data_IF_845091274840
#
_entry.id   IF_845091274840
#
_cell.length_a   1.000
_cell.length_b   1.000
_cell.length_c   1.000
_cell.angle_alpha   90.00
_cell.angle_beta   90.00
_cell.angle_gamma   90.00
#
_symmetry.space_group_name_H-M   'P 1'
#
loop_
_entity.id
_entity.type
_entity.pdbx_description
1 polymer ?
#
# COMPACT_ATOMS: atom_id res chain seq x y z
N UNK A 1 -5.49 -23.10 -7.06
CA UNK A 1 -5.90 -21.69 -6.04
C UNK A 1 -7.17 -21.90 -5.73
N UNK A 2 -7.93 -21.69 -4.70
CA UNK A 2 -9.33 -21.00 -4.82
C UNK A 2 -9.09 -19.35 -4.25
N UNK A 3 -9.51 -19.00 -5.07
CA UNK A 3 -10.10 -17.20 -5.09
C UNK A 3 -11.44 -17.74 -3.99
N UNK A 4 -10.75 -16.80 -2.58
CA UNK A 4 -11.84 -16.36 -2.04
C UNK A 4 -12.24 -15.44 -1.70
N UNK A 5 -13.77 -14.65 -1.20
CA UNK A 5 -14.00 -13.43 -1.26
C UNK A 5 -14.35 -13.51 0.54
N UNK A 6 -13.57 -12.38 1.15
CA UNK A 6 -14.35 -12.86 2.66
C UNK A 6 -14.61 -11.90 2.70
N UNK A 7 -15.28 -11.31 1.70
CA UNK A 7 -15.96 -9.38 2.07
C UNK A 7 -16.44 -8.86 0.94
N UNK A 8 -17.05 -8.01 0.75
CA UNK A 8 -17.83 -7.18 -0.36
C UNK A 8 -18.42 -5.72 0.61
N UNK A 9 -17.92 -4.77 -0.21
CA UNK A 9 -17.74 -3.00 0.33
C UNK A 9 -18.37 -2.92 -1.19
N UNK A 10 -18.78 -1.07 -1.04
CA UNK A 10 -19.29 -0.17 -1.74
C UNK A 10 -17.94 -0.12 -2.41
N UNK A 11 -17.55 0.16 -3.53
CA UNK A 11 -16.62 0.18 -4.66
C UNK A 11 -16.59 1.59 -5.37
N UNK A 12 -15.85 2.57 -4.80
CA UNK A 12 -16.12 3.95 -5.43
C UNK A 12 -15.14 3.79 -7.00
N UNK A 13 -15.52 4.47 -7.90
CA UNK A 13 -15.19 4.10 -9.49
C UNK A 13 -14.41 5.53 -10.01
N UNK A 14 -13.22 5.55 -11.16
CA UNK A 14 -12.29 6.97 -11.11
C UNK A 14 -13.18 8.00 -11.71
N UNK A 15 -14.64 7.46 -12.38
CA UNK A 15 -15.47 8.34 -13.41
C UNK A 15 -16.19 8.99 -12.19
N UNK A 16 -16.32 8.87 -10.95
CA UNK A 16 -17.17 8.63 -10.26
C UNK A 16 -18.32 7.92 -9.96
N UNK A 17 -19.52 7.77 -9.05
CA UNK A 17 -20.50 6.88 -8.85
C UNK A 17 -19.43 5.90 -8.28
N UNK A 18 -20.30 4.73 -7.75
CA UNK A 18 -19.99 3.53 -6.79
C UNK A 18 -20.38 2.06 -7.64
N UNK A 19 -20.29 0.93 -7.53
CA UNK A 19 -20.08 -0.38 -8.01
C UNK A 19 -20.65 -0.97 -6.53
N UNK A 20 -21.46 -1.69 -6.42
CA UNK A 20 -22.27 -2.23 -4.98
C UNK A 20 -21.15 -3.97 -5.27
N UNK A 21 -21.23 -3.97 -4.06
CA UNK A 21 -20.57 -5.52 -4.02
C UNK A 21 -19.29 -5.78 -3.97
N UNK A 22 -18.41 -4.81 -4.48
CA UNK A 22 -16.78 -4.85 -4.86
C UNK A 22 -16.46 -5.90 -3.65
N UNK A 23 -15.71 -6.80 -4.38
CA UNK A 23 -14.94 -8.13 -3.38
C UNK A 23 -13.89 -7.57 -2.83
N UNK A 24 -13.52 -7.96 -1.75
CA UNK A 24 -12.49 -8.48 -0.84
C UNK A 24 -11.75 -9.60 -0.61
N UNK A 25 -10.89 -9.93 -1.57
CA UNK A 25 -10.34 -11.35 -1.93
C UNK A 25 -9.58 -11.83 -0.57
N UNK A 26 -9.02 -13.26 -0.45
CA UNK A 26 -8.21 -13.41 0.52
C UNK A 26 -6.89 -14.19 -0.06
N UNK A 27 -5.76 -14.43 0.35
CA UNK A 27 -5.29 -15.40 -0.06
C UNK A 27 -5.06 -16.83 0.62
N UNK A 28 -5.23 -17.59 0.15
CA UNK A 28 -5.36 -19.19 0.94
C UNK A 28 -3.66 -19.62 1.18
N UNK A 29 -2.89 -18.86 1.21
CA UNK A 29 -1.41 -19.23 1.00
C UNK A 29 -0.39 -17.92 1.32
N UNK A 30 0.82 -18.43 1.84
CA UNK A 30 1.83 -17.41 1.88
C UNK A 30 2.10 -17.40 0.73
N UNK A 31 2.83 -16.04 -0.07
CA UNK A 31 3.21 -15.83 -1.49
C UNK A 31 5.02 -15.32 -0.89
N UNK A 32 5.38 -14.79 0.57
CA UNK A 32 6.65 -14.21 0.72
C UNK A 32 7.51 -15.57 1.47
N UNK A 33 8.45 -15.70 1.30
CA UNK A 33 9.58 -16.69 1.72
C UNK A 33 10.21 -16.25 3.10
N UNK A 34 9.95 -17.24 4.03
CA UNK A 34 10.25 -16.68 5.80
C UNK A 34 11.73 -16.11 5.70
N UNK A 35 12.59 -16.45 4.72
CA UNK A 35 14.13 -15.52 4.72
C UNK A 35 13.98 -14.81 3.60
N UNK A 36 15.05 -13.42 3.24
CA UNK A 36 15.26 -13.09 2.35
C UNK A 36 16.84 -12.94 2.63
N UNK A 37 17.54 -13.02 1.22
CA UNK A 37 19.28 -12.49 0.83
C UNK A 37 19.02 -11.51 0.72
N UNK A 38 17.35 -10.47 0.49
CA UNK A 38 18.08 -9.45 -0.17
C UNK A 38 18.73 -8.32 1.28
N UNK A 39 19.80 -7.19 1.07
CA UNK A 39 20.40 -6.14 1.73
C UNK A 39 19.53 -5.13 1.54
N UNK A 40 19.05 -4.86 2.37
CA UNK A 40 17.78 -3.49 2.94
C UNK A 40 19.37 -2.29 2.70
N UNK A 41 18.79 -1.90 1.79
CA UNK A 41 19.02 -0.12 2.13
C UNK A 41 17.97 0.69 2.63
N UNK A 42 18.83 1.64 3.32
CA UNK A 42 17.57 3.26 3.87
C UNK A 42 17.78 4.24 3.12
N UNK A 43 17.01 4.91 2.72
CA UNK A 43 17.38 6.68 2.21
C UNK A 43 16.16 7.53 3.19
N UNK A 44 16.63 8.40 3.97
CA UNK A 44 15.27 9.98 4.73
C UNK A 44 15.09 10.08 3.35
N UNK A 45 14.00 10.53 2.53
CA UNK A 45 13.26 11.34 2.17
C UNK A 45 12.69 12.79 3.13
N UNK A 46 12.64 12.85 4.36
CA UNK A 46 11.96 13.78 5.16
C UNK A 46 12.27 15.11 4.71
N UNK A 47 10.93 15.87 5.40
CA UNK A 47 11.43 17.49 4.58
C UNK A 47 10.13 18.02 5.53
N UNK A 48 11.18 19.02 5.93
CA UNK A 48 10.84 20.17 6.80
C UNK A 48 9.70 19.43 7.74
N UNK A 49 8.94 19.39 8.85
CA UNK A 49 7.84 18.43 9.40
C UNK A 49 7.65 16.85 8.85
N UNK A 50 7.77 16.60 7.64
CA UNK A 50 7.28 15.86 7.45
C UNK A 50 7.82 14.07 6.82
N UNK A 51 8.08 13.39 7.80
CA UNK A 51 8.34 11.87 7.92
C UNK A 51 8.35 11.17 6.24
N UNK A 52 9.32 10.81 5.28
CA UNK A 52 9.19 10.36 4.33
C UNK A 52 10.75 9.50 4.24
N UNK A 53 10.51 8.17 4.05
CA UNK A 53 11.76 7.12 4.02
C UNK A 53 11.69 5.90 2.43
N UNK A 54 12.40 5.94 2.35
CA UNK A 54 12.37 4.50 1.35
C UNK A 54 13.50 3.23 2.07
N UNK A 55 13.02 2.18 1.62
CA UNK A 55 14.09 1.03 1.80
C UNK A 55 13.79 0.28 0.40
N UNK A 56 15.05 -0.35 0.13
CA UNK A 56 14.96 -1.12 -0.79
C UNK A 56 15.58 -2.36 -0.42
N UNK A 57 14.82 -3.55 -1.22
CA UNK A 57 15.06 -4.95 -0.92
C UNK A 57 14.09 -5.56 -0.18
N UNK A 58 13.22 -5.30 0.45
CA UNK A 58 11.89 -5.66 0.87
C UNK A 58 11.58 -7.17 0.66
N UNK A 59 11.38 -6.83 -0.59
CA UNK A 59 11.03 -8.24 -1.23
C UNK A 59 11.97 -8.67 -2.67
N UNK A 60 12.07 -9.73 -2.90
CA UNK A 60 12.65 -10.29 -3.41
C UNK A 60 12.13 -10.26 -4.75
N UNK A 61 12.53 -10.13 -6.34
CA UNK A 61 12.06 -10.29 -8.05
C UNK A 61 11.15 -11.53 -7.99
N UNK A 62 11.24 -12.83 -7.14
CA UNK A 62 10.63 -14.41 -7.31
C UNK A 62 9.59 -14.02 -6.30
N UNK A 63 9.47 -13.03 -5.37
CA UNK A 63 7.92 -12.79 -4.51
C UNK A 63 7.21 -11.55 -5.44
N UNK A 64 7.84 -10.73 -6.03
CA UNK A 64 7.29 -10.09 -6.65
C UNK A 64 6.44 -10.48 -7.82
N UNK A 65 7.16 -11.24 -8.70
CA UNK A 65 6.77 -11.93 -9.62
C UNK A 65 4.77 -12.89 -9.36
N UNK A 66 5.43 -13.78 -7.91
CA UNK A 66 4.42 -14.20 -7.13
C UNK A 66 3.03 -13.15 -6.86
N UNK A 67 3.34 -11.89 -6.30
CA UNK A 67 2.49 -11.35 -5.82
C UNK A 67 1.32 -10.63 -7.44
N UNK A 68 2.42 -10.14 -8.39
CA UNK A 68 1.69 -9.82 -9.54
C UNK A 68 0.48 -11.03 -10.04
N UNK A 69 1.51 -12.11 -10.20
CA UNK A 69 0.38 -13.17 -10.92
C UNK A 69 -0.48 -13.65 -10.07
N UNK A 70 -0.73 -13.62 -8.84
CA UNK A 70 -1.64 -13.57 -7.96
C UNK A 70 -2.49 -12.42 -7.88
N UNK A 71 -2.65 -11.38 -8.22
CA UNK A 71 -3.04 -9.76 -8.67
C UNK A 71 -3.89 -10.33 -9.71
N UNK A 72 -3.15 -10.45 -10.44
CA UNK A 72 -3.83 -10.22 -11.65
C UNK A 72 -5.07 -11.76 -12.12
N UNK A 73 -4.78 -12.56 -11.25
CA UNK A 73 -5.23 -13.77 -10.79
C UNK A 73 -6.73 -13.57 -10.10
N UNK A 74 -6.64 -12.46 -9.20
CA UNK A 74 -7.99 -11.86 -8.90
C UNK A 74 -8.40 -10.96 -9.83
N UNK A 75 -7.89 -10.11 -10.66
CA UNK A 75 -9.00 -9.44 -11.63
C UNK A 75 -8.57 -8.49 -10.85
N UNK A 76 -7.87 -7.64 -11.73
CA UNK A 76 -8.19 -5.86 -10.86
C UNK A 76 -9.01 -5.05 -11.87
N UNK A 77 -9.93 -4.32 -11.29
CA UNK A 77 -11.10 -3.64 -11.50
C UNK A 77 -11.02 -1.60 -11.15
N UNK A 78 -11.91 -1.48 -11.91
CA UNK A 78 -12.08 0.13 -11.06
C UNK A 78 -12.37 0.42 -10.03
N UNK A 79 -13.34 -0.03 -9.44
CA UNK A 79 -13.89 0.53 -8.43
C UNK A 79 -12.66 -0.18 -7.23
N UNK A 80 -12.99 0.43 -6.46
CA UNK A 80 -12.13 0.63 -5.29
C UNK A 80 -12.68 0.48 -3.67
N UNK A 81 -13.01 -0.60 -3.45
CA UNK A 81 -13.93 -0.80 -2.31
C UNK A 81 -13.23 -0.47 -0.86
N UNK A 82 -14.48 0.54 -0.27
CA UNK A 82 -14.54 1.24 1.34
C UNK A 82 -13.31 2.44 0.69
N UNK A 83 -13.19 2.87 -0.11
CA UNK A 83 -12.16 4.49 -0.74
C UNK A 83 -12.96 4.99 -1.49
N UNK A 84 -12.77 6.48 -0.94
CA UNK A 84 -13.42 7.74 -1.88
C UNK A 84 -12.96 8.36 -2.35
N UNK A 85 -13.03 8.76 -3.51
CA UNK A 85 -12.03 9.63 -4.63
C UNK A 85 -12.82 10.81 -5.14
N UNK A 86 -12.51 12.11 -4.99
CA UNK A 86 -13.19 12.44 -6.14
C UNK A 86 -12.76 12.23 -7.61
N UNK A 87 -14.01 12.21 -8.36
CA UNK A 87 -13.74 11.91 -9.91
C UNK A 87 -12.79 12.44 -11.12
N UNK A 88 -12.00 11.63 -11.42
CA UNK A 88 -10.28 11.83 -12.14
C UNK A 88 -9.27 11.76 -11.18
N UNK A 89 -9.39 11.97 -10.25
CA UNK A 89 -8.24 11.76 -8.70
C UNK A 89 -7.74 10.46 -8.90
N UNK A 90 -8.41 9.32 -9.06
CA UNK A 90 -7.45 8.09 -9.07
C UNK A 90 -7.84 7.53 -11.05
N UNK A 91 -7.42 6.83 -11.49
CA UNK A 91 -7.43 6.63 -12.51
C UNK A 91 -6.68 4.82 -12.83
N UNK A 92 -5.87 4.68 -11.93
CA UNK A 92 -5.51 3.07 -11.98
C UNK A 92 -6.49 2.13 -11.46
N UNK A 93 -6.45 0.88 -12.35
CA UNK A 93 -7.00 -0.10 -12.08
C UNK A 93 -6.89 -1.01 -10.07
N UNK A 94 -7.40 -1.38 -9.53
CA UNK A 94 -7.41 -1.72 -8.01
C UNK A 94 -7.60 -3.11 -7.97
N UNK A 95 -6.94 -4.32 -7.34
CA UNK A 95 -7.87 -5.03 -6.38
C UNK A 95 -7.18 -5.18 -4.79
N UNK A 96 -8.32 -5.30 -4.00
CA UNK A 96 -7.96 -5.31 -2.41
C UNK A 96 -8.17 -6.65 -2.26
N UNK A 97 -7.27 -6.67 -1.34
CA UNK A 97 -7.16 -8.75 -1.07
C UNK A 97 -6.03 -8.73 1.02
N UNK A 98 -6.90 -9.68 1.51
CA UNK A 98 -6.13 -9.60 2.59
C UNK A 98 -5.47 -10.87 2.33
N UNK A 99 -3.82 -10.24 2.85
CA UNK A 99 -2.80 -11.19 2.50
C UNK A 99 -2.83 -12.18 4.22
N UNK A 100 -2.18 -13.22 3.39
CA UNK A 100 -1.68 -14.39 4.61
C UNK A 100 -1.04 -14.06 5.74
N UNK A 101 -1.03 -14.18 6.64
CA UNK A 101 -1.14 -13.66 8.31
C UNK A 101 0.38 -14.27 8.46
N UNK A 102 1.19 -14.81 8.42
CA UNK A 102 2.59 -15.60 7.82
C UNK A 102 3.25 -14.46 6.70
N UNK A 103 2.33 -14.06 6.16
CA UNK A 103 3.06 -12.64 4.67
C UNK A 103 2.85 -11.48 5.29
N UNK A 104 2.24 -10.85 6.32
CA UNK A 104 2.11 -10.00 7.48
C UNK A 104 3.02 -9.66 8.12
N UNK A 105 3.36 -11.14 9.08
CA UNK A 105 4.63 -10.93 9.77
C UNK A 105 5.80 -10.90 9.14
N UNK A 106 6.05 -11.51 8.39
CA UNK A 106 7.22 -11.55 6.71
C UNK A 106 7.57 -10.66 7.06
N UNK A 107 6.82 -9.84 6.55
CA UNK A 107 7.03 -8.29 5.71
C UNK A 107 7.26 -7.26 6.79
N UNK A 108 6.97 -7.42 7.85
CA UNK A 108 6.77 -6.62 9.42
C UNK A 108 8.67 -6.82 9.63
N UNK A 109 8.75 -7.88 9.84
CA UNK A 109 9.84 -8.61 10.55
C UNK A 109 11.33 -7.61 9.40
N UNK A 110 10.92 -7.72 8.18
CA UNK A 110 12.20 -6.97 7.40
C UNK A 110 11.94 -5.69 7.49
N UNK A 111 11.25 -5.33 7.86
CA UNK A 111 11.26 -3.68 8.04
C UNK A 111 10.87 -3.19 9.55
N UNK A 112 10.73 -3.63 10.26
CA UNK A 112 10.81 -3.16 11.84
C UNK A 112 11.72 -2.48 12.00
N UNK A 113 13.31 -2.84 12.06
CA UNK A 113 13.94 -1.87 12.04
C UNK A 113 14.43 -0.17 11.70
N UNK A 114 13.73 -0.32 10.84
CA UNK A 114 13.34 0.84 9.96
C UNK A 114 11.98 2.17 10.56
N UNK A 115 11.08 1.40 11.28
CA UNK A 115 9.83 1.55 11.47
C UNK A 115 10.12 2.81 12.62
N UNK A 116 9.72 3.90 13.03
CA UNK A 116 9.69 4.96 14.18
C UNK A 116 8.95 3.49 15.17
N UNK A 117 9.15 3.68 16.79
CA UNK A 117 8.62 2.86 17.57
C UNK A 117 7.61 3.50 18.32
N UNK A 118 7.83 5.02 18.27
CA UNK A 118 6.89 5.55 18.43
C UNK A 118 7.05 7.32 17.44
N UNK A 119 5.33 7.29 17.00
CA UNK A 119 5.34 8.20 16.33
C UNK A 119 3.74 9.00 16.95
N UNK A 120 4.28 10.44 17.35
CA UNK A 120 3.55 11.48 17.91
C UNK A 120 2.55 10.97 19.10
N UNK A 121 3.51 10.09 19.77
CA UNK A 121 3.23 9.52 20.83
C UNK A 121 2.48 8.53 21.08
N UNK A 122 2.24 8.16 19.67
CA UNK A 122 1.60 6.60 19.81
C UNK A 122 3.05 5.04 19.53
N UNK A 123 2.72 4.56 20.20
CA UNK A 123 3.43 3.08 19.55
C UNK A 123 3.30 2.69 18.96
N UNK A 124 4.26 1.87 18.20
CA UNK A 124 4.20 1.04 17.23
C UNK A 124 3.29 -0.39 18.09
N UNK A 125 2.29 -1.01 16.63
CA UNK A 125 1.56 -2.04 17.02
C UNK A 125 2.93 -3.15 17.01
N UNK A 126 4.25 -2.98 16.03
CA UNK A 126 4.80 -3.97 15.64
C UNK A 126 3.84 -5.09 14.80
N UNK A 127 3.38 -4.11 13.77
CA UNK A 127 2.46 -5.20 12.69
C UNK A 127 2.05 -3.88 11.69
N UNK A 128 1.81 -4.48 10.50
CA UNK A 128 1.22 -4.00 9.29
C UNK A 128 -0.19 -4.43 9.14
N UNK A 129 -1.23 -3.77 8.58
CA UNK A 129 -2.52 -4.10 8.25
C UNK A 129 -2.64 -5.64 7.00
N UNK A 130 -3.47 -6.60 7.75
CA UNK A 130 -3.70 -7.48 6.14
C UNK A 130 -4.39 -7.00 5.78
N UNK A 131 -4.68 -6.00 5.16
CA UNK A 131 -5.37 -5.39 3.77
C UNK A 131 -4.16 -4.94 2.96
N UNK A 132 -4.23 -5.28 1.85
CA UNK A 132 -3.35 -5.24 0.74
C UNK A 132 -4.25 -4.65 0.09
N UNK A 133 -3.98 -3.40 -0.77
CA UNK A 133 -4.53 -2.30 -1.54
C UNK A 133 -3.59 -2.46 -3.28
N UNK A 134 -3.65 -3.13 -3.99
CA UNK A 134 -2.80 -3.72 -5.06
C UNK A 134 -3.46 -2.52 -6.34
N UNK A 135 -2.65 -1.89 -6.42
CA UNK A 135 -2.46 -0.93 -7.62
C UNK A 135 -1.72 -1.15 -8.82
N UNK A 136 -2.55 -1.52 -10.23
CA UNK A 136 -1.81 -1.44 -11.62
C UNK A 136 -2.32 0.00 -12.25
N UNK A 137 -1.20 0.38 -13.06
CA UNK A 137 -1.75 1.64 -14.04
C UNK A 137 -0.89 0.99 -15.21
N UNK A 138 -1.24 1.53 -16.70
CA UNK A 138 -1.32 1.62 -17.23
C UNK A 138 -0.89 2.91 -17.90
N UNK A 139 -0.17 2.88 -19.69
CA UNK A 139 0.07 4.03 -20.14
C UNK A 139 -0.94 4.99 -20.02
N UNK A 140 -0.57 6.30 -19.58
CA UNK A 140 -1.14 7.41 -19.46
C UNK A 140 -1.80 7.94 -18.09
N UNK A 141 -1.94 6.95 -17.34
CA UNK A 141 -2.48 6.55 -15.87
C UNK A 141 -1.58 7.36 -15.10
N UNK A 142 -2.62 7.87 -13.64
CA UNK A 142 -2.04 8.80 -12.87
C UNK A 142 -2.88 8.58 -11.94
N UNK A 143 -2.41 9.36 -10.59
CA UNK A 143 -3.25 9.25 -9.47
C UNK A 143 -2.69 10.70 -8.78
N UNK A 144 -3.70 11.69 -9.11
CA UNK A 144 -3.61 12.94 -8.84
C UNK A 144 -3.42 13.54 -7.60
N UNK A 145 -2.56 14.51 -6.89
CA UNK A 145 -1.80 14.87 -5.62
C UNK A 145 -3.22 14.56 -4.65
N UNK A 146 -2.97 14.14 -3.15
CA UNK A 146 -3.78 13.79 -2.40
C UNK A 146 -2.91 13.60 -1.11
N UNK A 147 -4.18 13.30 0.10
CA UNK A 147 -3.70 12.56 1.02
C UNK A 147 -3.82 11.16 1.62
N UNK A 148 -2.99 10.19 1.79
CA UNK A 148 -4.20 8.85 2.19
C UNK A 148 -4.79 9.44 3.62
N UNK A 149 -5.95 8.32 3.34
CA UNK A 149 -6.17 8.35 4.93
C UNK A 149 -5.50 7.47 6.04
N UNK A 150 -6.52 7.65 7.33
CA UNK A 150 -5.86 6.66 8.21
C UNK A 150 -6.69 5.55 8.53
N UNK A 151 -6.59 4.49 8.63
CA UNK A 151 -7.29 3.41 8.65
C UNK A 151 -7.34 2.37 9.56
N UNK A 152 -8.27 1.73 10.24
CA UNK A 152 -8.03 0.31 11.37
C UNK A 152 -7.14 -0.59 10.91
N UNK A 153 -6.77 -1.10 11.36
CA UNK A 153 -5.71 -2.50 10.41
C UNK A 153 -7.08 -3.54 10.45
N UNK A 154 -7.00 -4.20 9.52
CA UNK A 154 -7.95 -5.80 9.08
C UNK A 154 -7.08 -6.50 9.47
N UNK A 155 -7.54 -7.68 9.71
CA UNK A 155 -7.36 -9.18 10.06
C UNK A 155 -8.73 -9.86 9.51
N UNK A 156 -8.39 -11.22 8.79
CA UNK A 156 -9.92 -12.27 9.00
C UNK A 156 -9.61 -12.88 10.44
N UNK A 157 -10.69 -13.07 11.07
CA UNK A 157 -10.40 -13.54 12.30
C UNK A 157 -10.24 -15.19 12.27
N UNK A 158 -9.50 -15.77 12.75
CA UNK A 158 -9.51 -17.33 12.52
C UNK A 158 -10.15 -18.18 13.45
N UNK A 159 -11.10 -17.73 13.89
CA UNK A 159 -12.82 -18.56 14.30
C UNK A 159 -13.75 -18.22 13.82
N UNK A 160 -14.06 -17.12 13.63
CA UNK A 160 -15.43 -16.96 12.21
C UNK A 160 -15.04 -16.47 11.40
N UNK A 161 -14.00 -16.67 10.59
CA UNK A 161 -13.85 -16.41 8.72
C UNK A 161 -14.51 -15.31 8.61
N UNK A 162 -14.45 -14.11 9.04
CA UNK A 162 -14.76 -12.87 9.29
C UNK A 162 -13.78 -11.63 8.55
N UNK A 163 -13.88 -10.94 8.37
CA UNK A 163 -13.45 -9.84 8.07
C UNK A 163 -13.37 -8.82 9.26
N UNK A 164 -12.70 -8.15 10.20
CA UNK A 164 -12.46 -7.98 11.51
C UNK A 164 -11.55 -6.73 11.34
N UNK A 165 -12.09 -5.43 12.01
CA UNK A 165 -10.76 -4.33 12.65
C UNK A 165 -10.07 -4.58 13.89
N UNK A 166 -8.71 -4.28 14.55
CA UNK A 166 -8.32 -4.38 15.21
C UNK A 166 -8.83 -2.83 16.27
N UNK A 167 -9.14 -2.73 17.55
CA UNK A 167 -10.39 -2.12 18.20
C UNK A 167 -9.41 -0.83 18.58
N UNK A 168 -7.89 -1.24 18.85
CA UNK A 168 -6.75 -0.06 19.19
C UNK A 168 -6.01 0.38 18.36
N UNK A 169 -6.34 0.07 16.94
CA UNK A 169 -4.95 -0.20 16.20
C UNK A 169 -5.68 1.40 15.08
N UNK A 170 -4.65 2.03 14.63
CA UNK A 170 -4.98 2.90 13.63
C UNK A 170 -3.18 3.14 12.88
N UNK A 171 -4.04 3.05 11.48
CA UNK A 171 -2.87 3.52 10.89
C UNK A 171 -1.94 4.79 10.46
N UNK A 172 -0.76 5.16 10.31
CA UNK A 172 0.15 6.60 11.00
C UNK A 172 1.35 6.22 9.31
N UNK A 173 1.52 5.09 8.86
CA UNK A 173 1.93 5.57 7.62
C UNK A 173 1.73 4.67 6.46
N UNK A 174 1.43 5.14 5.55
CA UNK A 174 1.83 4.59 4.20
C UNK A 174 2.64 3.61 3.78
N UNK A 175 2.70 2.45 3.38
CA UNK A 175 3.92 2.05 2.43
C UNK A 175 3.43 1.48 1.12
N UNK A 176 3.88 2.22 0.23
CA UNK A 176 3.97 1.89 -1.18
C UNK A 176 4.99 0.95 -1.46
N UNK A 177 4.65 -0.32 -1.51
CA UNK A 177 5.54 -1.47 -2.16
C UNK A 177 5.50 -1.53 -3.74
N UNK A 178 6.26 -1.46 -4.64
CA UNK A 178 6.82 -1.60 -5.61
C UNK A 178 7.23 -2.60 -6.21
N UNK A 179 6.34 -3.63 -6.79
CA UNK A 179 6.41 -4.76 -7.56
C UNK A 179 7.37 -5.20 -8.57
N UNK A 180 7.22 -4.04 -9.59
CA UNK A 180 8.50 -3.62 -10.71
C UNK A 180 9.21 -2.08 -11.07
N UNK A 181 9.84 -1.91 -11.75
CA UNK A 181 10.66 -0.86 -11.88
C UNK A 181 10.63 -0.75 -13.62
N UNK A 182 11.51 -0.11 -13.70
CA UNK A 182 12.37 0.68 -15.01
C UNK A 182 13.55 -0.96 -15.58
N UNK A 183 14.01 -1.90 -14.56
CA UNK A 183 14.67 -3.10 -15.42
C UNK A 183 13.57 -4.09 -15.64
N UNK A 184 11.79 -3.87 -15.17
CA UNK A 184 10.88 -4.99 -15.59
C UNK A 184 9.91 -3.97 -16.99
N UNK A 185 10.64 -2.86 -17.25
CA UNK A 185 10.01 -2.09 -18.89
C UNK A 185 9.09 -1.42 -18.35
N UNK A 186 9.37 -0.59 -17.00
CA UNK A 186 7.90 0.28 -16.35
C UNK A 186 9.03 1.66 -16.59
N UNK A 187 8.26 2.69 -17.65
CA UNK A 187 8.82 4.17 -18.07
C UNK A 187 7.63 4.80 -17.15
N UNK A 188 8.46 6.17 -16.31
CA UNK A 188 8.05 6.78 -15.60
C UNK A 188 6.73 6.31 -14.35
N UNK A 189 5.48 7.14 -14.24
CA UNK A 189 4.62 6.21 -12.89
C UNK A 189 6.01 6.86 -11.39
N UNK A 190 6.29 7.72 -11.80
CA UNK A 190 7.37 7.86 -10.04
C UNK A 190 6.61 8.34 -9.24
N UNK A 191 6.19 8.22 -8.15
CA UNK A 191 5.62 8.65 -6.73
C UNK A 191 6.40 10.01 -6.10
N UNK A 192 5.51 11.19 -6.60
CA UNK A 192 6.14 12.55 -6.30
C UNK A 192 5.59 12.73 -5.10
N UNK A 193 6.12 13.72 -4.03
CA UNK A 193 6.46 14.20 -2.68
C UNK A 193 5.99 15.38 -2.97
N UNK A 194 5.09 15.91 -2.15
CA UNK A 194 4.54 17.79 -2.23
C UNK A 194 4.56 18.55 -1.07
N UNK A 195 5.38 19.58 -1.66
CA UNK A 195 5.07 20.47 -0.28
C UNK A 195 5.03 21.83 -0.78
N UNK A 196 3.95 22.73 -0.28
CA UNK A 196 3.19 23.98 -0.86
C UNK A 196 2.69 23.88 -2.65
N UNK A 197 2.25 22.48 -3.27
CA UNK A 197 1.78 22.48 -4.09
C UNK A 197 3.33 22.20 -5.04
N UNK A 198 4.42 21.95 -4.59
CA UNK A 198 5.63 21.46 -5.23
C UNK A 198 6.37 20.40 -5.03
N UNK A 199 6.68 19.77 -6.36
CA UNK A 199 7.59 18.26 -6.06
C UNK A 199 9.11 18.75 -5.64
N UNK A 200 8.79 18.19 -4.04
CA UNK A 200 9.80 17.88 -3.04
C UNK A 200 11.42 16.62 -3.33
N UNK A 201 10.13 15.77 -3.94
CA UNK A 201 10.74 14.40 -4.30
C UNK A 201 10.80 13.67 -4.88
N UNK A 202 10.62 12.42 -6.43
CA UNK A 202 10.54 11.86 -7.11
C UNK A 202 11.58 10.41 -6.66
N UNK A 203 10.31 9.61 -6.02
CA UNK A 203 10.74 8.01 -6.18
C UNK A 203 10.18 7.21 -6.99
N UNK A 204 11.43 6.83 -7.53
CA UNK A 204 11.46 5.61 -9.03
C UNK A 204 10.45 4.58 -8.62
N UNK A 205 9.74 3.80 -9.35
CA UNK A 205 9.21 2.24 -8.90
C UNK A 205 10.68 1.80 -9.13
N UNK A 206 10.92 0.89 -8.15
CA UNK A 206 11.54 -0.53 -8.45
C UNK A 206 11.50 -1.61 -8.00
N UNK A 207 11.61 -2.77 -8.05
CA UNK A 207 11.17 -3.99 -7.88
C UNK A 207 11.80 -4.45 -6.32
N UNK A 208 11.28 -4.45 -5.49
CA UNK A 208 11.71 -4.41 -4.06
C UNK A 208 11.77 -3.04 -3.24
N UNK A 209 11.05 -2.41 -3.73
CA UNK A 209 11.66 -1.02 -2.99
C UNK A 209 9.93 -0.46 -2.27
N UNK A 210 10.34 -0.20 -1.18
CA UNK A 210 9.20 0.44 -0.36
C UNK A 210 9.14 1.77 0.09
N UNK A 211 8.58 2.74 -0.11
CA UNK A 211 8.23 4.30 0.16
C UNK A 211 7.40 3.69 1.61
N UNK A 212 7.93 4.67 2.43
CA UNK A 212 6.67 5.25 3.71
C UNK A 212 6.99 6.74 3.54
N UNK A 213 5.35 7.04 4.68
CA UNK A 213 5.19 8.42 4.42
C UNK A 213 4.32 8.35 5.64
N UNK A 214 4.61 9.50 6.56
CA UNK A 214 3.11 9.73 7.13
C UNK A 214 1.58 10.40 6.40
N UNK A 215 0.47 9.49 7.30
CA UNK A 215 -0.34 10.09 6.60
C UNK A 215 -1.44 9.94 7.63
N UNK A 216 -2.82 10.48 7.06
CA UNK A 216 -3.77 10.92 7.90
C UNK A 216 -4.11 12.37 7.95
N UNK A 217 -5.10 12.27 8.22
CA UNK A 217 -5.42 14.12 8.70
C UNK A 217 -4.61 15.11 9.73
N UNK A 218 -3.71 15.61 9.31
CA UNK A 218 -2.65 16.01 10.37
C UNK A 218 -1.74 16.68 9.27
N UNK A 219 -1.20 17.73 10.38
CA UNK A 219 -0.48 18.76 9.47
C UNK A 219 1.20 17.92 8.51
N UNK A 220 1.93 17.40 9.34
CA UNK A 220 2.81 16.66 9.12
C UNK A 220 2.94 15.48 7.86
N UNK A 221 1.44 15.00 7.39
CA UNK A 221 1.37 14.71 6.34
C UNK A 221 1.71 14.44 5.66
N UNK A 222 2.02 13.74 4.31
CA UNK A 222 2.86 13.98 3.69
C UNK A 222 1.68 13.90 2.28
N UNK A 223 1.57 15.15 1.57
CA UNK A 223 0.88 15.20 0.29
C UNK A 223 1.28 14.20 -0.89
N UNK A 224 1.22 13.71 -1.43
CA UNK A 224 1.70 12.94 -2.68
C UNK A 224 0.83 12.53 -3.96
N UNK A 225 1.79 12.33 -4.60
CA UNK A 225 1.10 11.66 -6.74
C UNK A 225 1.67 10.47 -6.93
N UNK A 226 1.09 10.05 -7.57
CA UNK A 226 1.60 8.93 -8.70
C UNK A 226 1.55 10.01 -10.23
N UNK A 227 2.64 10.01 -10.72
CA UNK A 227 3.42 10.42 -11.80
C UNK A 227 2.87 9.92 -13.26
N UNK A 228 2.41 10.20 -14.21
CA UNK A 228 1.36 9.51 -15.69
C UNK A 228 2.75 8.29 -15.76
N UNK A 229 2.27 7.31 -16.23
CA UNK A 229 3.17 6.61 -16.36
C UNK A 229 3.07 6.04 -18.21
N UNK A 230 4.62 6.29 -18.47
CA UNK A 230 5.00 6.36 -19.92
C UNK A 230 5.11 5.04 -20.33
N UNK A 231 5.14 4.67 -21.65
CA UNK A 231 5.13 3.93 -22.44
C UNK A 231 5.80 2.46 -21.86
N UNK A 232 5.42 1.18 -22.22
CA UNK A 232 5.68 0.38 -21.48
C UNK A 232 5.30 -0.67 -20.71
N UNK A 233 5.62 -1.28 -20.07
CA UNK A 233 5.11 -2.40 -19.02
C UNK A 233 4.33 -1.56 -18.00
N UNK A 234 3.08 -2.12 -17.45
CA UNK A 234 2.44 -2.07 -16.59
C UNK A 234 3.52 -1.70 -15.72
N UNK A 235 3.24 -0.85 -14.04
CA UNK A 235 3.29 -0.37 -13.17
C UNK A 235 2.22 -1.40 -11.81
N UNK A 236 2.90 -1.81 -11.13
CA UNK A 236 2.58 -2.61 -10.44
C UNK A 236 3.22 -2.13 -8.66
N UNK A 237 2.24 -1.59 -7.84
CA UNK A 237 2.19 -1.20 -6.55
C UNK A 237 1.38 -1.87 -5.41
N UNK A 238 2.02 -1.95 -4.22
CA UNK A 238 0.71 -2.63 -3.10
C UNK A 238 1.00 -1.38 -2.48
N UNK A 239 -0.20 -0.52 -1.54
CA UNK A 239 -0.62 0.11 -0.52
C UNK A 239 -0.69 -0.64 0.50
N UNK A 240 0.11 -0.59 1.54
CA UNK A 240 -0.15 -1.10 3.18
C UNK A 240 0.12 -0.23 4.12
N UNK A 241 -0.73 -0.15 5.01
CA UNK A 241 -0.98 0.49 6.38
C UNK A 241 0.20 -0.08 7.47
N UNK A 242 1.15 0.63 7.67
CA UNK A 242 1.74 0.28 9.12
C UNK A 242 1.00 1.12 10.30
N UNK A 243 0.41 0.29 11.57
CA UNK A 243 -0.20 0.30 12.59
C UNK A 243 0.53 0.70 13.82
N UNK A 244 0.01 1.70 14.34
CA UNK A 244 0.41 1.98 15.70
C UNK A 244 -0.84 2.13 16.21
N UNK A 245 -0.50 2.11 17.98
CA UNK A 245 -1.41 1.95 19.08
C UNK A 245 -2.93 3.17 18.54
N UNK A 246 -4.14 3.13 18.61
CA UNK A 246 -4.99 4.16 18.56
C UNK A 246 -4.65 5.32 19.94
N UNK A 247 -5.10 6.08 20.32
CA UNK A 247 -4.73 7.29 21.26
C UNK A 247 -5.87 6.62 22.33
N UNK A 248 -5.42 6.25 23.47
CA UNK A 248 -6.25 6.38 24.64
C UNK A 248 -7.17 7.80 24.70
N UNK A 249 -8.45 7.30 24.69
CA UNK A 249 -9.63 8.07 24.95
C UNK A 249 -9.66 7.77 26.40
N UNK A 250 -9.08 8.87 26.96
CA UNK A 250 -9.54 9.20 28.84
C UNK A 250 -10.98 9.38 28.70
#
# INVERSE_FOLDING_TARGET
MNIDIVATDLGSLPGGGFEEQTPIFRSGQALFDTETKEAHSYLDLSFDDKLAFQIDGVISAAESERLIAFTEKLGFREAAPGIQTPPGMRQNTTVHWMVHPKDAEVLYSRIARFIPQVLEGRGSMGAVSHRFNTYRYVVGQQFRPHLDGDWPGYYVNPKTDQLECWKRGRSMLSMLLYLNGQKEGVEGGDTLLLEAGRVVERVRPRCGRALFFRHGIHPASVFHAGDVLGEGAPKYVVRINVMYHSATIE
#
